data_IF_249472945623
#
_entry.id   IF_249472945623
#
_cell.length_a   1.000
_cell.length_b   1.000
_cell.length_c   1.000
_cell.angle_alpha   90.00
_cell.angle_beta   90.00
_cell.angle_gamma   90.00
#
_symmetry.space_group_name_H-M   'P 1'
#
loop_
_entity.id
_entity.type
_entity.pdbx_description
1 polymer ?
#
# COMPACT_ATOMS: atom_id res chain seq x y z
N UNK A 1 14.46 2.83 11.43
CA UNK A 1 15.56 2.10 10.17
C UNK A 1 14.76 2.47 8.95
N UNK A 2 15.10 3.20 8.43
CA UNK A 2 14.60 3.59 7.28
C UNK A 2 15.57 2.63 6.15
N UNK A 3 14.93 1.46 5.64
CA UNK A 3 15.77 0.24 4.83
C UNK A 3 15.34 0.89 3.34
N UNK A 4 16.70 0.82 2.81
CA UNK A 4 16.99 0.59 1.34
C UNK A 4 16.01 0.37 0.51
N UNK A 5 15.32 1.13 -0.48
CA UNK A 5 13.89 0.28 -1.25
C UNK A 5 14.74 -0.73 -2.11
N UNK A 6 14.13 -1.71 -2.68
CA UNK A 6 14.96 -3.27 -3.01
C UNK A 6 14.22 -3.31 -4.42
N UNK A 7 15.00 -3.87 -5.06
CA UNK A 7 15.16 -3.78 -6.57
C UNK A 7 14.68 -5.29 -7.16
N UNK A 8 13.93 -5.81 -7.39
CA UNK A 8 13.46 -7.00 -8.10
C UNK A 8 12.75 -6.37 -9.77
N UNK A 9 13.66 -7.53 -10.18
CA UNK A 9 13.55 -7.33 -12.18
C UNK A 9 13.35 -6.52 -12.27
N UNK A 10 13.77 -5.18 -11.62
CA UNK A 10 14.86 -3.63 -12.20
C UNK A 10 13.50 -2.62 -11.58
N UNK A 11 12.51 -3.27 -11.60
CA UNK A 11 11.41 -2.56 -10.60
C UNK A 11 11.79 -2.11 -9.52
N UNK A 12 11.35 -0.92 -8.74
CA UNK A 12 11.52 -0.47 -7.31
C UNK A 12 10.66 -1.18 -6.49
N UNK A 13 10.56 -1.77 -5.46
CA UNK A 13 9.62 -2.16 -4.33
C UNK A 13 10.37 -1.29 -2.85
N UNK A 14 9.16 -1.10 -2.07
CA UNK A 14 9.52 -0.36 -0.92
C UNK A 14 8.65 -1.75 0.23
N UNK A 15 8.97 -1.92 1.12
CA UNK A 15 8.30 -3.02 2.23
C UNK A 15 7.48 -2.10 2.94
N UNK A 16 6.49 -2.34 3.23
CA UNK A 16 5.09 -2.45 4.11
C UNK A 16 5.07 -1.45 4.90
N UNK A 17 6.10 -1.32 5.95
CA UNK A 17 6.55 -1.07 7.06
C UNK A 17 6.84 0.55 6.84
N UNK A 18 7.68 0.63 5.31
CA UNK A 18 8.45 1.98 4.91
C UNK A 18 7.11 3.02 4.44
N UNK A 19 5.88 1.85 3.77
CA UNK A 19 4.98 2.95 3.04
C UNK A 19 4.13 3.32 4.11
N UNK A 20 3.81 2.21 5.27
CA UNK A 20 3.48 2.98 6.68
C UNK A 20 3.89 4.34 7.67
N UNK A 21 5.04 4.42 7.50
CA UNK A 21 5.93 5.56 7.45
C UNK A 21 5.50 6.85 7.04
N UNK A 22 6.10 6.23 5.19
CA UNK A 22 5.86 7.56 4.75
C UNK A 22 4.46 8.17 4.68
N UNK A 23 3.33 7.22 4.60
CA UNK A 23 1.52 8.14 4.51
C UNK A 23 1.30 8.01 5.94
N UNK A 24 2.20 7.46 7.47
CA UNK A 24 1.64 7.92 8.86
C UNK A 24 0.53 7.19 9.22
N UNK A 25 0.25 6.10 8.30
CA UNK A 25 -0.82 5.04 8.65
C UNK A 25 0.03 3.81 9.42
N UNK A 26 -1.10 2.95 9.85
CA UNK A 26 -0.83 1.43 10.51
C UNK A 26 -0.48 0.36 9.68
N UNK A 27 0.47 -0.05 10.04
CA UNK A 27 1.09 -1.32 8.85
C UNK A 27 0.00 -2.01 8.77
N UNK A 28 -0.73 -2.59 10.18
CA UNK A 28 -1.92 -3.59 10.17
C UNK A 28 -2.85 -3.42 9.02
N UNK A 29 -3.13 -2.09 8.92
CA UNK A 29 -4.25 -1.71 8.16
C UNK A 29 -3.64 -1.30 6.65
N UNK A 30 -2.52 -1.01 6.66
CA UNK A 30 -2.33 -1.51 4.84
C UNK A 30 -1.94 -2.83 4.34
N UNK A 31 -1.95 -4.00 5.30
CA UNK A 31 -1.69 -5.37 5.05
C UNK A 31 -3.20 -5.25 4.61
N UNK A 32 -4.70 -4.76 5.40
CA UNK A 32 -5.74 -5.25 5.21
C UNK A 32 -6.08 -4.78 3.68
N UNK A 33 -5.47 -3.25 3.43
CA UNK A 33 -5.63 -2.49 1.82
C UNK A 33 -4.90 -3.94 0.79
N UNK A 34 -3.62 -4.08 1.23
CA UNK A 34 -2.92 -5.08 0.60
C UNK A 34 -3.65 -6.57 0.42
N UNK A 35 -4.56 -6.93 1.63
CA UNK A 35 -5.59 -8.58 1.35
C UNK A 35 -7.14 -8.09 0.42
N UNK A 36 -7.22 -6.74 0.89
CA UNK A 36 -8.29 -6.14 -0.30
C UNK A 36 -7.76 -6.50 -1.41
N UNK A 37 -6.80 -7.03 -2.18
CA UNK A 37 -5.85 -6.46 -3.80
C UNK A 37 -5.96 -4.85 -4.00
N UNK A 38 -6.20 -4.29 -3.64
CA UNK A 38 -6.39 -2.37 -3.55
C UNK A 38 -4.81 -2.43 -4.59
N UNK A 39 -3.84 -2.72 -4.32
CA UNK A 39 -3.00 -1.99 -4.20
C UNK A 39 -2.09 -3.01 -5.80
N UNK A 40 -3.14 -4.31 -6.31
CA UNK A 40 -2.36 -5.08 -7.28
C UNK A 40 -1.72 -6.11 -6.94
N UNK A 41 -0.80 -6.78 -7.74
CA UNK A 41 0.02 -7.69 -6.83
C UNK A 41 1.20 -7.17 -6.17
N UNK A 42 1.35 -7.14 -5.12
CA UNK A 42 2.47 -7.39 -3.84
C UNK A 42 3.39 -8.13 -4.26
N UNK A 43 4.88 -7.85 -4.29
CA UNK A 43 6.22 -8.89 -3.88
C UNK A 43 6.25 -9.48 -2.31
N UNK A 44 7.17 -10.27 -2.37
CA UNK A 44 7.38 -10.55 -0.94
C UNK A 44 8.80 -10.96 -0.88
N UNK A 45 9.32 -10.35 0.10
CA UNK A 45 10.89 -10.55 0.30
C UNK A 45 10.75 -11.03 1.81
N UNK A 46 11.23 -12.67 2.02
CA UNK A 46 10.93 -13.10 3.30
C UNK A 46 9.63 -12.88 3.77
N UNK A 47 9.46 -12.73 5.00
CA UNK A 47 8.12 -11.91 5.80
C UNK A 47 7.21 -10.45 5.57
N UNK A 48 7.99 -10.07 5.09
CA UNK A 48 8.12 -8.67 4.25
C UNK A 48 7.19 -8.53 2.96
N UNK A 49 5.76 -7.91 2.70
CA UNK A 49 5.16 -7.18 1.64
C UNK A 49 5.72 -5.99 1.61
N UNK A 50 6.20 -6.49 -0.24
CA UNK A 50 6.76 -5.45 -0.70
C UNK A 50 5.45 -4.71 -1.33
N UNK A 51 5.62 -3.62 -1.73
CA UNK A 51 4.53 -2.69 -2.87
C UNK A 51 5.83 -2.28 -4.22
N UNK A 52 5.48 -2.19 -5.13
CA UNK A 52 5.85 -1.52 -6.43
C UNK A 52 6.19 -0.09 -6.02
N UNK A 53 6.87 0.56 -6.18
CA UNK A 53 6.92 2.16 -6.26
C UNK A 53 6.05 2.76 -7.01
N UNK A 54 5.68 2.25 -7.98
CA UNK A 54 4.48 2.59 -9.41
C UNK A 54 2.70 2.77 -8.47
N UNK A 55 3.32 1.87 -7.57
CA UNK A 55 1.54 2.18 -6.59
C UNK A 55 1.16 3.44 -5.35
N UNK A 56 2.58 3.56 -5.02
CA UNK A 56 2.49 4.64 -3.88
C UNK A 56 1.11 5.75 -4.54
N UNK A 57 1.34 6.27 -5.61
CA UNK A 57 0.13 7.27 -6.01
C UNK A 57 -0.93 6.41 -5.62
N UNK A 58 -1.25 5.01 -6.42
CA UNK A 58 -2.39 4.28 -5.25
C UNK A 58 -2.46 4.37 -4.37
N UNK A 59 -2.00 4.34 -3.37
CA UNK A 59 -1.75 4.08 -1.77
C UNK A 59 -2.34 5.31 -1.38
N UNK A 60 -1.88 6.66 -1.86
CA UNK A 60 -1.75 7.81 -1.53
C UNK A 60 -3.52 8.51 -2.11
N UNK A 61 -3.90 7.62 -2.83
CA UNK A 61 -5.46 7.58 -3.15
C UNK A 61 -6.19 6.82 -1.89
N UNK A 62 -6.13 5.93 -1.35
CA UNK A 62 -6.77 5.02 -0.58
C UNK A 62 -6.23 5.37 0.49
N UNK A 63 -5.13 6.18 1.64
CA UNK A 63 -4.93 7.03 2.58
C UNK A 63 -5.80 8.26 2.29
N UNK A 64 -6.01 9.20 1.22
CA UNK A 64 -6.96 10.19 1.24
C UNK A 64 -8.07 10.12 1.40
N UNK A 65 -8.80 8.75 0.61
CA UNK A 65 -10.04 8.47 0.94
C UNK A 65 -10.23 7.78 2.24
N UNK A 66 -9.33 7.39 2.92
CA UNK A 66 -9.61 6.46 4.34
C UNK A 66 -9.61 8.12 5.73
N UNK A 67 -8.24 9.61 5.25
CA UNK A 67 -8.53 10.42 6.64
C UNK A 67 -9.13 11.55 6.11
N UNK A 68 -8.84 12.00 4.75
CA UNK A 68 -9.91 13.11 4.88
C UNK A 68 -11.41 12.99 4.41
N UNK A 69 -12.08 11.59 3.80
CA UNK A 69 -13.36 11.36 3.79
C UNK A 69 -13.73 10.79 4.92
N UNK A 70 -13.36 10.16 5.49
CA UNK A 70 -13.60 9.16 6.77
C UNK A 70 -13.96 7.90 6.12
N UNK A 71 -13.56 7.62 4.85
CA UNK A 71 -14.16 6.33 4.48
C UNK A 71 -13.77 4.99 4.82
N UNK A 72 -14.16 3.73 5.30
CA UNK A 72 -13.97 2.69 5.93
C UNK A 72 -13.36 1.69 4.45
N UNK A 73 -12.79 0.75 4.84
CA UNK A 73 -11.79 -0.08 3.88
C UNK A 73 -12.99 -0.45 3.17
N UNK A 74 -13.61 -1.16 3.70
CA UNK A 74 -15.08 -1.80 2.69
C UNK A 74 -15.69 -0.71 1.42
N UNK A 75 -15.69 0.43 2.04
CA UNK A 75 -16.76 1.67 1.41
C UNK A 75 -15.07 2.27 0.67
N UNK A 76 -13.41 2.24 0.31
CA UNK A 76 -13.24 2.39 -0.88
C UNK A 76 -12.89 1.06 -1.63
N UNK A 77 -13.29 -0.14 -0.92
CA UNK A 77 -12.82 -1.01 -2.11
C UNK A 77 -14.35 -0.96 -3.03
N UNK A 78 -15.62 -0.77 -2.59
CA UNK A 78 -16.34 -0.22 -3.31
C UNK A 78 -16.74 1.14 -4.44
N UNK A 79 -15.65 1.80 -3.98
CA UNK A 79 -15.54 3.62 -5.05
C UNK A 79 -14.32 3.01 -6.00
N UNK A 80 -13.60 1.80 -5.76
CA UNK A 80 -12.39 2.08 -6.94
C UNK A 80 -12.62 0.71 -7.02
N UNK A 81 -13.49 -0.58 -7.14
CA UNK A 81 -13.77 -1.51 -7.58
C UNK A 81 -14.89 -1.20 -9.20
N UNK A 82 -14.63 -0.07 -9.76
CA UNK A 82 -15.75 0.10 -10.96
C UNK A 82 -14.69 0.92 -12.10
N UNK A 83 -13.62 0.24 -12.12
CA UNK A 83 -12.97 0.25 -13.02
C UNK A 83 -12.96 -1.09 -13.90
#
# INVERSE_FOLDING_TARGET
MRDAPLRIDGELYLRLETVAEIYRVRVAWLHEVCDHGLLGDVEHEGASICVAAVQLDRVATIVRLHHALGLELAAIVLALDED
#
